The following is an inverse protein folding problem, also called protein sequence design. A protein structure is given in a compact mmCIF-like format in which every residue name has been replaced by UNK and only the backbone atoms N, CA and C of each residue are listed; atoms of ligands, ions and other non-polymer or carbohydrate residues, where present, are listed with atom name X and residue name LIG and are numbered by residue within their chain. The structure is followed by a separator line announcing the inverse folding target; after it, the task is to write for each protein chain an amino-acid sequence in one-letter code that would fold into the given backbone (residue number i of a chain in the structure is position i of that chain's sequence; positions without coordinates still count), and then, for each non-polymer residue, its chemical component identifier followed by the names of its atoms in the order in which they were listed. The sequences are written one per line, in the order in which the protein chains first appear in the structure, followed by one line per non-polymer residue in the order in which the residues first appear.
data_IF_512018873174
#
_entry.id   IF_512018873174
#
_cell.length_a   1.000
_cell.length_b   1.000
_cell.length_c   1.000
_cell.angle_alpha   90.00
_cell.angle_beta   90.00
_cell.angle_gamma   90.00
#
_symmetry.space_group_name_H-M   'P 1'
#
loop_
_entity.id
_entity.type
_entity.pdbx_description
1 polymer ?
#
# COMPACT_ATOMS: atom_id res chain seq x y z
N UNK A 1 -1.21 18.40 -10.64
CA UNK A 1 -0.60 17.85 -9.52
C UNK A 1 -1.95 17.43 -8.62
N UNK A 2 -2.53 15.95 -8.64
CA UNK A 2 -3.14 15.34 -7.82
C UNK A 2 -2.79 15.71 -6.13
N UNK A 3 -4.29 15.80 -5.64
CA UNK A 3 -4.29 16.40 -3.79
C UNK A 3 -5.60 15.05 -3.93
N UNK A 4 -5.06 14.50 -2.56
CA UNK A 4 -5.97 13.55 -2.23
C UNK A 4 -6.11 14.44 -0.72
N UNK A 5 -7.61 14.31 -0.17
CA UNK A 5 -8.40 14.75 0.75
C UNK A 5 -8.68 13.70 1.50
N UNK A 6 -8.74 13.30 2.60
CA UNK A 6 -9.13 12.18 3.09
C UNK A 6 -10.07 12.19 4.32
N UNK A 7 -10.78 12.02 5.40
CA UNK A 7 -11.34 11.76 6.64
C UNK A 7 -11.36 10.25 7.30
N UNK A 8 -10.57 10.01 7.95
CA UNK A 8 -11.19 8.12 8.22
C UNK A 8 -12.36 8.29 8.73
N UNK A 9 -12.83 6.69 8.17
CA UNK A 9 -14.45 6.46 8.77
C UNK A 9 -14.16 5.02 9.10
N UNK A 10 -14.70 4.57 9.91
CA UNK A 10 -14.42 2.83 10.78
C UNK A 10 -15.90 2.92 11.56
N UNK A 11 -15.96 1.81 11.57
CA UNK A 11 -17.16 1.26 12.30
C UNK A 11 -16.63 0.47 13.41
N UNK A 12 -17.10 -0.16 14.42
CA UNK A 12 -16.89 -0.67 15.91
C UNK A 12 -18.46 -0.98 16.59
N UNK A 13 -18.33 -2.20 17.00
CA UNK A 13 -19.33 -2.78 17.53
C UNK A 13 -18.93 -3.03 19.26
N UNK A 14 -20.30 -2.49 19.87
CA UNK A 14 -20.37 -2.56 21.50
C UNK A 14 -20.67 -4.18 22.01
N UNK A 15 -20.54 -4.44 22.93
CA UNK A 15 -20.14 -5.62 23.79
C UNK A 15 -21.75 -6.29 23.25
N UNK A 16 -22.97 -5.46 23.34
CA UNK A 16 -24.31 -5.93 23.16
C UNK A 16 -24.82 -5.91 21.36
N UNK A 17 -23.65 -5.60 20.65
CA UNK A 17 -23.79 -5.81 19.14
C UNK A 17 -23.81 -5.22 18.41
N UNK A 18 -24.29 -3.69 18.81
CA UNK A 18 -24.86 -2.80 18.04
C UNK A 18 -23.47 -1.58 17.08
N UNK A 19 -23.96 -1.84 15.76
CA UNK A 19 -22.86 -1.12 15.21
C UNK A 19 -22.98 0.13 15.70
N UNK A 20 -21.84 0.98 15.98
CA UNK A 20 -21.15 2.59 15.95
C UNK A 20 -20.40 3.26 15.09
N UNK A 21 -20.67 4.22 15.03
CA UNK A 21 -19.26 4.88 14.89
C UNK A 21 -17.80 4.89 15.39
N UNK A 22 -17.46 5.12 14.49
CA UNK A 22 -15.83 5.54 15.65
C UNK A 22 -15.29 6.79 15.05
N UNK A 23 -14.99 7.31 16.23
CA UNK A 23 -14.28 8.93 15.89
C UNK A 23 -13.26 8.82 14.72
N UNK A 24 -13.07 9.94 13.66
CA UNK A 24 -12.10 10.04 12.62
C UNK A 24 -10.68 10.01 13.41
N UNK A 25 -10.42 10.72 14.53
CA UNK A 25 -9.00 10.71 15.44
C UNK A 25 -8.69 9.44 15.99
N UNK A 26 -9.60 8.72 16.41
CA UNK A 26 -9.66 7.19 16.79
C UNK A 26 -9.19 6.35 15.71
N UNK A 27 -9.85 6.42 14.41
CA UNK A 27 -9.54 5.51 13.44
C UNK A 27 -8.72 5.48 13.06
N UNK A 28 -8.09 6.95 12.63
CA UNK A 28 -7.07 7.87 12.29
C UNK A 28 -5.67 6.92 12.86
N UNK A 29 -5.63 7.01 14.62
CA UNK A 29 -4.69 6.70 15.58
C UNK A 29 -4.24 5.12 15.53
N UNK A 30 -5.96 3.93 15.33
CA UNK A 30 -5.86 2.75 15.05
C UNK A 30 -4.87 2.52 13.89
N UNK A 31 -6.08 2.37 12.71
CA UNK A 31 -5.57 2.23 11.28
C UNK A 31 -4.37 2.80 10.61
N UNK A 32 -4.18 3.88 10.92
CA UNK A 32 -2.89 4.87 10.29
C UNK A 32 -3.78 5.43 9.18
N UNK A 33 -2.69 6.18 8.29
CA UNK A 33 -3.16 6.54 7.11
C UNK A 33 -3.31 5.68 5.53
N UNK A 34 -4.71 4.79 5.70
CA UNK A 34 -5.05 4.57 5.08
C UNK A 34 -5.34 4.89 4.01
N UNK A 35 -5.07 4.44 2.90
CA UNK A 35 -6.15 3.91 0.87
C UNK A 35 -6.60 3.04 0.92
N UNK A 36 -7.55 3.06 -0.13
CA UNK A 36 -8.06 2.22 -0.88
C UNK A 36 -7.39 2.65 -2.34
N UNK A 37 -6.76 1.15 -3.00
CA UNK A 37 -6.30 1.23 -3.96
C UNK A 37 -6.24 -0.17 -4.62
N UNK A 38 -5.68 -0.32 -6.23
CA UNK A 38 -5.85 -1.34 -6.87
C UNK A 38 -3.94 -1.53 -7.07
N UNK A 39 -3.45 -2.92 -7.07
CA UNK A 39 -1.95 -3.50 -7.56
C UNK A 39 -1.96 -3.84 -8.60
N UNK A 40 -0.88 -3.67 -9.42
CA UNK A 40 -1.23 -3.97 -10.94
C UNK A 40 0.38 -4.26 -10.95
N UNK A 41 0.73 -4.72 -12.87
CA UNK A 41 1.92 -4.86 -12.92
C UNK A 41 2.22 -3.60 -13.02
N UNK A 42 3.53 -3.13 -13.05
CA UNK A 42 4.71 -2.44 -13.04
C UNK A 42 4.57 -1.69 -14.24
N UNK A 43 4.16 -0.21 -14.86
CA UNK A 43 4.34 -0.05 -16.54
C UNK A 43 4.78 0.14 -17.36
N UNK A 44 6.10 -0.75 -17.30
CA UNK A 44 6.88 -0.76 -18.46
C UNK A 44 7.18 -2.39 -18.17
N UNK A 45 6.96 -3.37 -17.51
CA UNK A 45 6.41 -4.86 -17.53
C UNK A 45 5.53 -5.10 -18.30
N UNK A 46 4.19 -4.02 -18.04
CA UNK A 46 3.04 -4.20 -18.31
C UNK A 46 3.38 -3.76 -19.90
N UNK A 47 3.95 -2.99 -20.24
CA UNK A 47 3.92 -2.42 -22.45
C UNK A 47 4.87 -3.55 -22.49
N UNK A 48 5.59 -4.19 -22.18
CA UNK A 48 6.38 -5.15 -22.69
C UNK A 48 5.42 -6.60 -22.82
N UNK A 49 4.55 -7.29 -21.56
CA UNK A 49 3.69 -8.37 -22.11
C UNK A 49 2.75 -7.90 -23.07
N UNK A 50 2.08 -6.59 -23.05
CA UNK A 50 1.31 -6.24 -24.18
C UNK A 50 1.57 -6.04 -25.48
N UNK A 51 3.43 -5.56 -25.40
CA UNK A 51 4.13 -5.94 -27.16
C UNK A 51 4.20 -7.50 -27.49
N UNK A 52 4.33 -7.66 -26.45
CA UNK A 52 4.52 -9.58 -26.84
C UNK A 52 2.77 -10.29 -26.90
N UNK A 53 1.75 -9.78 -27.15
CA UNK A 53 0.70 -10.03 -27.36
C UNK A 53 0.25 -10.59 -25.90
N UNK A 54 1.02 -10.75 -24.34
CA UNK A 54 0.30 -10.94 -23.37
C UNK A 54 -0.73 -10.64 -22.49
N UNK A 55 -1.79 -11.19 -22.49
CA UNK A 55 -2.69 -10.30 -21.59
C UNK A 55 -2.21 -9.60 -20.16
N UNK A 56 -2.64 -8.88 -19.81
CA UNK A 56 -2.37 -8.58 -18.24
C UNK A 56 -3.14 -8.83 -17.48
N UNK A 57 -2.64 -9.29 -16.03
CA UNK A 57 -3.23 -9.83 -15.22
C UNK A 57 -4.20 -8.96 -14.63
N UNK A 58 -5.37 -8.89 -13.98
CA UNK A 58 -6.45 -8.16 -13.56
C UNK A 58 -6.12 -7.75 -12.31
N UNK A 59 -6.01 -6.16 -12.06
CA UNK A 59 -5.39 -5.76 -10.99
C UNK A 59 -6.14 -5.97 -9.87
N UNK A 60 -5.32 -6.12 -8.82
CA UNK A 60 -6.59 -6.68 -7.34
C UNK A 60 -6.13 -5.40 -6.26
N UNK A 61 -7.80 -5.59 -5.85
CA UNK A 61 -7.94 -4.24 -4.74
C UNK A 61 -7.59 -4.93 -3.54
N UNK A 62 -6.69 -3.60 -3.02
CA UNK A 62 -5.81 -3.64 -1.84
C UNK A 62 -6.08 -2.20 -0.81
N UNK A 63 -5.78 -2.42 0.33
CA UNK A 63 -5.57 -1.55 1.41
C UNK A 63 -3.63 -1.25 1.16
N UNK A 64 -3.77 0.15 1.44
CA UNK A 64 -2.16 0.83 1.42
C UNK A 64 -1.74 1.68 2.80
N UNK A 65 -1.27 1.24 3.76
CA UNK A 65 -0.65 2.27 4.59
C UNK A 65 0.57 3.35 3.91
N UNK A 66 0.08 3.99 4.16
CA UNK A 66 1.34 5.30 4.53
C UNK A 66 2.08 5.11 5.31
N UNK A 67 3.79 4.78 5.73
CA UNK A 67 4.36 4.59 6.84
C UNK A 67 5.61 5.20 6.51
N UNK A 68 5.63 6.59 7.67
CA UNK A 68 6.90 7.43 7.21
C UNK A 68 7.81 6.70 8.04
N UNK A 69 7.53 5.52 8.66
CA UNK A 69 8.71 4.97 9.41
C UNK A 69 9.64 3.54 8.64
N UNK A 70 8.86 3.40 7.53
CA UNK A 70 9.24 2.20 6.61
C UNK A 70 10.42 2.88 5.26
N UNK A 71 12.02 2.21 5.71
CA UNK A 71 12.62 2.76 4.28
C UNK A 71 11.73 2.91 2.81
N UNK A 72 11.49 1.63 2.88
CA UNK A 72 11.12 0.84 1.60
C UNK A 72 9.72 0.72 1.59
N UNK A 73 9.28 0.91 0.53
CA UNK A 73 7.75 0.01 -0.03
C UNK A 73 7.52 -1.34 0.07
N UNK A 74 7.02 -1.88 0.77
CA UNK A 74 6.37 -3.16 0.59
C UNK A 74 4.94 -3.53 0.08
N UNK A 75 5.29 -4.63 -0.85
CA UNK A 75 3.81 -5.58 -0.95
C UNK A 75 3.59 -6.80 -0.70
N UNK A 76 2.47 -7.04 -0.01
CA UNK A 76 1.75 -8.44 0.18
C UNK A 76 2.22 -9.50 -0.87
N UNK A 77 3.12 -10.42 -0.34
CA UNK A 77 3.59 -11.52 -1.22
C UNK A 77 2.68 -12.37 -1.90
N UNK A 78 1.82 -12.05 -1.32
CA UNK A 78 0.94 -13.57 -1.68
C UNK A 78 -0.08 -12.50 -3.09
N UNK A 79 -0.12 -11.75 -3.15
CA UNK A 79 -1.05 -10.66 -3.98
C UNK A 79 0.24 -10.60 -5.30
N UNK A 80 1.23 -10.18 -4.65
CA UNK A 80 2.46 -10.31 -5.62
C UNK A 80 2.62 -12.13 -6.66
N UNK A 81 2.74 -12.80 -6.24
CA UNK A 81 2.53 -14.06 -6.89
C UNK A 81 1.21 -14.42 -7.46
N UNK A 82 0.33 -13.70 -6.55
CA UNK A 82 -1.19 -14.14 -7.66
C UNK A 82 -1.34 -13.53 -8.91
N UNK A 83 -0.35 -12.45 -8.69
CA UNK A 83 -0.21 -11.10 -10.45
C UNK A 83 0.73 -11.92 -11.11
N UNK A 84 1.38 -12.68 -10.76
CA UNK A 84 2.69 -12.97 -11.34
C UNK A 84 4.04 -12.08 -11.64
N UNK A 85 4.06 -10.76 -10.44
CA UNK A 85 5.08 -10.41 -10.59
C UNK A 85 6.38 -10.65 -10.75
N UNK A 86 7.45 -10.56 -11.85
CA UNK A 86 8.60 -11.40 -11.21
C UNK A 86 9.40 -10.54 -10.32
N UNK A 87 10.48 -11.64 -9.77
CA UNK A 87 11.39 -11.54 -8.75
C UNK A 87 12.38 -10.26 -9.54
N UNK A 88 12.79 -9.32 -9.28
CA UNK A 88 14.10 -8.80 -9.84
C UNK A 88 14.77 -9.00 -8.69
N UNK A 89 14.60 -9.12 -7.72
CA UNK A 89 16.04 -8.97 -6.97
C UNK A 89 15.25 -9.40 -5.42
N UNK A 90 16.51 -9.94 -4.54
CA UNK A 90 16.69 -10.57 -3.12
C UNK A 90 17.13 -9.89 -2.19
N UNK A 91 16.38 -9.32 -1.02
CA UNK A 91 17.12 -8.33 -0.04
C UNK A 91 16.74 -9.74 1.27
N UNK A 92 18.08 -9.08 1.92
CA UNK A 92 17.91 -9.62 3.83
C UNK A 92 17.22 -8.29 4.54
N UNK A 93 16.39 -8.52 4.97
CA UNK A 93 15.70 -7.72 5.91
C UNK A 93 16.32 -7.89 7.80
N UNK A 94 16.45 -7.38 8.15
CA UNK A 94 16.72 -7.21 9.68
C UNK A 94 15.33 -6.75 10.61
N UNK A 95 14.65 -7.39 10.61
CA UNK A 95 13.76 -7.01 12.17
C UNK A 95 14.23 -7.45 13.32
N UNK A 96 13.95 -6.78 14.83
CA UNK A 96 13.53 -7.31 15.88
C UNK A 96 14.06 -8.47 15.86
N UNK A 97 13.16 -9.47 15.50
CA UNK A 97 12.55 -10.44 15.59
C UNK A 97 12.95 -11.57 15.28
N UNK A 98 13.32 -11.12 13.57
CA UNK A 98 13.97 -12.40 11.96
C UNK A 98 15.15 -11.68 12.05
N UNK A 99 16.51 -11.94 12.53
CA UNK A 99 17.59 -11.45 11.60
C UNK A 99 17.92 -12.32 10.28
N UNK A 100 18.41 -11.68 9.05
CA UNK A 100 18.53 -12.21 8.36
C UNK A 100 17.08 -12.77 7.31
N UNK A 101 16.15 -12.41 7.61
CA UNK A 101 14.92 -13.11 6.92
C UNK A 101 15.02 -12.07 4.77
N UNK A 102 15.71 -12.88 4.22
CA UNK A 102 15.83 -13.17 2.50
C UNK A 102 13.98 -13.17 2.38
N UNK A 103 13.49 -11.52 1.49
CA UNK A 103 12.69 -11.57 1.24
C UNK A 103 12.97 -11.24 -0.81
N UNK A 104 11.91 -11.29 -1.51
CA UNK A 104 11.85 -10.92 -2.86
C UNK A 104 11.36 -9.77 -3.04
N UNK A 105 11.64 -9.40 -4.01
CA UNK A 105 11.98 -7.54 -4.35
C UNK A 105 10.80 -7.68 -5.61
N UNK A 106 10.00 -7.26 -6.20
CA UNK A 106 8.66 -7.45 -6.96
C UNK A 106 8.69 -5.66 -7.59
N UNK A 107 8.44 -5.30 -8.74
CA UNK A 107 7.66 -4.35 -9.28
C UNK A 107 6.42 -4.42 -9.14
N UNK A 108 5.59 -3.51 -8.62
CA UNK A 108 4.30 -3.35 -8.89
C UNK A 108 3.99 -1.65 -9.24
N UNK A 109 2.60 -1.67 -9.56
CA UNK A 109 1.81 -0.53 -9.82
C UNK A 109 0.95 -0.23 -8.71
N UNK A 110 0.83 0.62 -8.00
CA UNK A 110 -0.12 1.42 -6.85
C UNK A 110 -1.14 2.33 -7.41
N UNK A 111 -2.21 1.82 -7.42
CA UNK A 111 -3.21 2.69 -8.01
C UNK A 111 -4.09 3.43 -7.23
N UNK A 112 -4.25 4.75 -6.36
CA UNK A 112 -5.17 5.09 -5.49
C UNK A 112 -6.39 5.21 -6.12
N UNK A 113 -7.63 4.71 -5.19
CA UNK A 113 -9.32 4.76 -5.80
C UNK A 113 -9.90 6.43 -5.97
N UNK A 114 -10.36 6.73 -7.09
CA UNK A 114 -11.24 7.46 -7.48
C UNK A 114 -9.99 9.30 -7.50
N UNK A 115 -8.62 8.96 -7.91
CA UNK A 115 -8.00 10.19 -8.18
C UNK A 115 -6.88 9.53 -9.19
N UNK A 116 -6.28 10.35 -9.57
CA UNK A 116 -4.90 10.25 -10.86
C UNK A 116 -3.99 9.90 -10.01
N UNK A 117 -3.92 9.28 -9.02
CA UNK A 117 -2.18 9.26 -8.12
C UNK A 117 -1.82 7.85 -8.39
N UNK A 118 -0.54 7.36 -8.85
CA UNK A 118 -0.15 6.21 -8.71
C UNK A 118 1.07 6.51 -8.57
N UNK A 119 1.75 5.31 -8.15
CA UNK A 119 2.78 4.55 -7.47
C UNK A 119 3.20 3.86 -8.30
N UNK A 120 4.75 4.12 -9.22
CA UNK A 120 5.42 2.83 -9.82
C UNK A 120 6.56 2.18 -8.74
N UNK A 121 6.62 1.83 -8.13
CA UNK A 121 7.48 0.85 -7.22
C UNK A 121 8.08 -0.45 -8.06
N UNK A 122 9.46 0.16 -7.88
CA UNK A 122 10.36 -0.59 -9.23
C UNK A 122 10.45 -2.12 -8.05
N UNK A 123 10.88 -1.34 -7.17
CA UNK A 123 11.36 -2.21 -5.63
C UNK A 123 10.58 -2.39 -4.78
N UNK A 124 9.87 -2.78 -4.66
CA UNK A 124 8.53 -3.49 -3.46
C UNK A 124 9.43 -4.90 -3.02
N UNK A 125 9.18 -4.77 -1.24
CA UNK A 125 9.60 -5.93 -0.87
C UNK A 125 8.25 -6.57 -0.23
N UNK A 126 8.47 -8.09 -1.13
CA UNK A 126 7.28 -9.06 -0.72
C UNK A 126 7.42 -9.41 0.84
N UNK A 127 6.55 -9.18 1.54
CA UNK A 127 6.31 -9.44 2.62
C UNK A 127 5.27 -9.91 3.51
N UNK A 128 4.53 -10.52 4.29
CA UNK A 128 2.99 -11.06 4.83
C UNK A 128 2.29 -10.12 5.38
N UNK A 129 1.82 -9.46 4.66
CA UNK A 129 1.03 -8.11 5.31
C UNK A 129 -0.54 -8.58 5.36
N UNK A 130 -1.20 -9.66 4.68
CA UNK A 130 -2.51 -10.23 4.60
C UNK A 130 -3.24 -9.84 6.09
N UNK A 131 -2.83 -10.27 7.01
CA UNK A 131 -2.90 -10.25 8.07
C UNK A 131 -3.00 -9.33 9.39
N UNK A 132 -2.35 -8.09 8.36
CA UNK A 132 -2.31 -6.94 9.62
C UNK A 132 -3.49 -6.20 8.88
N UNK A 133 -4.70 -6.64 7.84
CA UNK A 133 -5.73 -5.94 6.70
C UNK A 133 -5.55 -4.65 5.79
N UNK A 134 -3.59 -5.01 5.38
CA UNK A 134 -3.12 -4.34 4.52
C UNK A 134 -2.62 -4.92 3.22
N UNK A 135 -2.42 -4.78 2.02
CA UNK A 135 -2.06 -5.20 1.16
C UNK A 135 -0.61 -4.46 0.82
N UNK A 136 -0.57 -3.01 0.93
CA UNK A 136 0.49 -2.01 0.74
C UNK A 136 0.75 -1.52 1.32
N UNK A 137 2.85 -1.30 2.11
CA UNK A 137 3.05 -0.67 3.09
C UNK A 137 4.02 0.40 2.06
N UNK A 138 3.42 1.89 2.15
CA UNK A 138 3.86 2.94 1.16
C UNK A 138 5.40 3.79 1.70
N UNK A 139 6.48 3.19 1.34
CA UNK A 139 7.55 4.07 2.10
C UNK A 139 8.04 4.90 1.65
N UNK A 140 8.88 5.71 2.40
CA UNK A 140 9.93 6.95 2.25
C UNK A 140 10.06 6.82 0.79
N UNK A 141 11.05 6.04 0.34
CA UNK A 141 11.54 5.00 -1.39
C UNK A 141 10.34 6.19 -2.21
N UNK A 142 9.07 5.83 -1.98
CA UNK A 142 7.85 6.76 -2.63
C UNK A 142 7.13 7.71 -2.12
N UNK A 143 7.59 8.18 -0.53
CA UNK A 143 7.13 9.31 0.05
C UNK A 143 8.12 10.67 -0.48
N UNK A 144 9.13 10.72 -0.57
CA UNK A 144 10.16 11.53 -0.99
C UNK A 144 9.35 12.47 -2.16
N UNK A 145 8.57 11.92 -3.19
CA UNK A 145 7.94 12.65 -4.11
C UNK A 145 7.05 13.43 -3.65
N UNK A 146 6.49 13.01 -2.49
CA UNK A 146 4.91 13.21 -2.16
C UNK A 146 5.17 14.33 -1.11
N UNK A 147 4.13 15.28 -0.94
CA UNK A 147 3.67 15.94 0.41
C UNK A 147 2.38 15.49 1.17
N UNK A 148 2.96 15.20 2.50
CA UNK A 148 1.93 14.42 3.24
C UNK A 148 1.85 15.42 4.29
N UNK A 149 0.61 15.92 4.64
CA UNK A 149 -0.29 16.59 5.83
C UNK A 149 -1.16 15.65 6.29
N UNK A 150 -0.51 15.65 7.91
CA UNK A 150 -1.55 14.48 8.66
C UNK A 150 -1.99 15.61 9.88
N UNK A 151 -3.37 15.45 10.19
CA UNK A 151 -3.88 15.79 11.22
C UNK A 151 -4.52 15.06 11.97
N UNK A 152 -4.37 14.56 13.32
CA UNK A 152 -4.55 13.55 13.97
C UNK A 152 -5.46 13.99 15.05
N UNK A 153 -6.20 15.34 15.24
CA UNK A 153 -7.06 15.55 15.66
C UNK A 153 -8.34 15.53 14.99
N UNK A 154 -8.77 15.91 13.94
CA UNK A 154 -9.53 15.86 12.83
C UNK A 154 -10.18 14.33 12.09
N UNK A 155 -8.95 13.58 12.23
CA UNK A 155 -8.63 12.21 11.82
C UNK A 155 -8.67 12.14 10.15
N UNK A 156 -7.83 13.11 9.82
CA UNK A 156 -7.39 13.33 8.18
C UNK A 156 -6.08 13.33 7.82
N UNK A 157 -5.97 13.42 6.57
CA UNK A 157 -4.69 13.44 6.17
C UNK A 157 -4.62 13.98 4.73
N UNK A 158 -3.87 14.40 4.27
CA UNK A 158 -3.61 15.02 2.89
C UNK A 158 -1.90 14.83 2.23
N UNK A 159 -2.73 14.04 1.06
CA UNK A 159 -1.29 13.35 0.43
C UNK A 159 -1.44 13.98 -0.95
N UNK A 160 -0.30 14.80 -1.84
CA UNK A 160 -0.30 14.81 -2.71
C UNK A 160 1.24 14.88 -3.70
N UNK A 161 1.40 14.68 -4.88
CA UNK A 161 2.39 14.24 -5.71
C UNK A 161 2.58 15.38 -6.79
#
# INVERSE_FOLDING_TARGET
MPILHTQLSAQGQTPDGKIIAVPPAIALTQRGPILQGVIGVEQNIAQQLLSQGIPLPKPIPGVALIDTGATSTCVDEGIAKQLGLPVVDVVSIASASHPDAKQNVYPALIEVVGIPIKFNALRAIGVPLANQGIQVLIGRDLLQHCTLFYNGMIGSFTLSI
#
